data_IF_531475712449
#
_entry.id   IF_531475712449
#
_cell.length_a   1.000
_cell.length_b   1.000
_cell.length_c   1.000
_cell.angle_alpha   90.00
_cell.angle_beta   90.00
_cell.angle_gamma   90.00
#
_symmetry.space_group_name_H-M   'P 1'
#
loop_
_entity.id
_entity.type
_entity.pdbx_description
1 polymer ?
#
# COMPACT_ATOMS: atom_id res chain seq x y z
N UNK A 1 -21.90 -4.90 11.48
CA UNK A 1 -21.02 -4.12 11.72
C UNK A 1 -19.50 -4.64 11.06
N UNK A 2 -19.13 -3.89 9.79
CA UNK A 2 -17.78 -4.15 9.76
C UNK A 2 -16.57 -3.53 10.86
N UNK A 3 -15.61 -4.18 11.28
CA UNK A 3 -14.75 -3.76 11.91
C UNK A 3 -13.45 -2.83 11.56
N UNK A 4 -14.22 -1.41 11.11
CA UNK A 4 -13.27 -0.47 10.32
C UNK A 4 -12.25 -0.42 10.90
N UNK A 5 -10.88 -0.18 10.81
CA UNK A 5 -9.50 0.17 11.65
C UNK A 5 -8.79 -1.18 12.18
N UNK A 6 -9.88 -2.66 11.72
CA UNK A 6 -9.34 -3.92 11.92
C UNK A 6 -8.92 -4.55 10.83
N UNK A 7 -7.81 -5.59 10.85
CA UNK A 7 -7.68 -6.49 9.82
C UNK A 7 -7.49 -5.95 8.37
N UNK A 8 -6.95 -4.63 8.34
CA UNK A 8 -6.80 -3.89 7.04
C UNK A 8 -7.76 -3.48 6.69
N UNK A 9 -9.62 -3.31 7.32
CA UNK A 9 -10.42 -2.34 6.43
C UNK A 9 -10.01 -1.23 6.90
N UNK A 10 -10.27 -0.16 5.75
CA UNK A 10 -9.82 0.91 5.77
C UNK A 10 -11.24 1.73 5.41
N UNK A 11 -11.22 2.92 6.44
CA UNK A 11 -12.40 4.10 5.93
C UNK A 11 -12.76 4.00 4.52
N UNK A 12 -14.21 3.72 4.32
CA UNK A 12 -14.29 4.01 2.87
C UNK A 12 -15.54 5.26 2.85
N UNK A 13 -16.59 5.47 3.81
CA UNK A 13 -17.48 6.16 3.56
C UNK A 13 -16.76 7.49 4.62
N UNK A 14 -17.53 8.77 4.49
CA UNK A 14 -17.46 9.68 5.13
C UNK A 14 -17.44 9.95 6.58
N UNK A 15 -18.35 9.16 7.16
CA UNK A 15 -18.83 8.91 8.43
C UNK A 15 -17.99 7.86 9.13
N UNK A 16 -16.89 7.86 8.34
CA UNK A 16 -16.14 6.31 9.20
C UNK A 16 -14.64 7.09 9.52
N UNK A 17 -14.78 8.93 9.00
CA UNK A 17 -13.39 9.58 9.33
C UNK A 17 -13.61 10.29 10.54
N UNK A 18 -14.53 9.57 11.39
CA UNK A 18 -14.85 10.40 12.69
C UNK A 18 -13.85 9.56 13.94
N UNK A 19 -12.88 10.53 14.68
CA UNK A 19 -12.27 9.99 15.71
C UNK A 19 -12.70 9.00 16.82
N UNK A 20 -14.00 9.51 16.63
CA UNK A 20 -14.88 8.38 18.20
C UNK A 20 -15.17 7.01 17.44
N UNK A 21 -15.29 6.63 16.20
CA UNK A 21 -15.45 5.24 16.01
C UNK A 21 -14.78 4.83 16.12
N UNK A 22 -13.64 5.05 16.21
CA UNK A 22 -12.09 4.50 16.71
C UNK A 22 -11.65 4.64 18.10
N UNK A 23 -12.29 5.29 18.90
CA UNK A 23 -12.04 5.27 20.66
C UNK A 23 -13.18 4.66 20.74
N UNK A 24 -14.44 4.44 20.40
CA UNK A 24 -15.70 4.01 21.63
C UNK A 24 -15.77 2.40 21.00
N UNK A 25 -15.60 2.06 19.84
CA UNK A 25 -15.87 0.86 18.91
C UNK A 25 -14.29 -0.08 18.77
N UNK A 26 -12.89 0.38 18.76
CA UNK A 26 -11.72 0.01 18.75
C UNK A 26 -11.03 -0.19 19.72
N UNK A 27 -11.48 0.66 20.51
CA UNK A 27 -10.49 1.34 21.83
C UNK A 27 -9.31 1.69 21.86
N UNK A 28 -9.00 2.51 20.42
CA UNK A 28 -7.81 3.00 20.12
C UNK A 28 -7.95 4.71 21.56
N UNK A 29 -6.21 4.79 21.74
CA UNK A 29 -6.68 6.19 22.13
C UNK A 29 -6.87 7.78 21.35
N UNK A 30 -7.43 8.57 21.78
CA UNK A 30 -8.21 9.98 21.14
C UNK A 30 -7.25 10.32 20.38
N UNK A 31 -5.95 11.01 20.65
CA UNK A 31 -4.82 11.55 19.98
C UNK A 31 -4.79 10.75 18.67
N UNK A 32 -4.63 9.23 18.97
CA UNK A 32 -3.82 8.82 17.83
C UNK A 32 -4.99 8.24 16.90
N UNK A 33 -6.58 8.37 17.61
CA UNK A 33 -7.77 7.91 16.79
C UNK A 33 -7.85 9.32 15.69
N UNK A 34 -7.21 10.97 16.16
CA UNK A 34 -7.51 12.23 15.57
C UNK A 34 -6.40 12.07 14.55
N UNK A 35 -4.86 11.90 14.84
CA UNK A 35 -3.94 11.78 14.01
C UNK A 35 -4.21 11.00 13.24
N UNK A 36 -5.21 9.30 12.69
CA UNK A 36 -5.41 8.70 11.98
C UNK A 36 -6.16 9.18 10.96
N UNK A 37 -7.22 9.92 11.76
CA UNK A 37 -8.55 10.15 10.54
C UNK A 37 -8.20 11.57 9.82
N UNK A 38 -7.15 12.12 10.80
CA UNK A 38 -6.92 14.14 9.94
C UNK A 38 -5.88 13.43 8.60
N UNK A 39 -5.07 13.03 9.11
CA UNK A 39 -4.02 11.59 7.95
C UNK A 39 -4.51 11.36 6.87
N UNK A 40 -5.49 10.69 6.97
CA UNK A 40 -6.12 10.18 5.87
C UNK A 40 -7.26 11.23 4.81
N UNK A 41 -7.78 12.24 6.09
CA UNK A 41 -8.80 12.94 5.18
C UNK A 41 -7.57 13.99 4.37
N UNK A 42 -6.21 14.18 4.77
CA UNK A 42 -5.28 14.68 4.08
C UNK A 42 -4.75 14.60 3.17
N UNK A 43 -4.80 13.10 2.98
CA UNK A 43 -4.29 12.28 1.82
C UNK A 43 -5.37 12.02 0.93
N UNK A 44 -6.55 12.08 1.06
CA UNK A 44 -8.04 11.92 0.17
C UNK A 44 -8.05 13.66 -0.65
N UNK A 45 -7.82 14.92 0.29
CA UNK A 45 -8.09 15.91 -0.46
C UNK A 45 -6.35 16.46 -0.90
N UNK A 46 -5.52 16.55 -0.77
CA UNK A 46 -3.94 16.33 -1.28
C UNK A 46 -3.26 15.61 -2.28
N UNK A 47 -3.86 14.29 -2.16
CA UNK A 47 -3.60 13.80 -3.05
C UNK A 47 -3.41 13.64 -4.22
N UNK A 48 -2.33 13.76 -4.92
CA UNK A 48 -2.00 13.94 -6.51
C UNK A 48 -1.82 12.70 -7.07
N UNK A 49 -1.09 11.77 -5.53
CA UNK A 49 -0.80 10.32 -6.07
C UNK A 49 -1.69 9.22 -5.26
N UNK A 50 -3.04 9.20 -6.37
CA UNK A 50 -3.85 7.86 -6.08
C UNK A 50 -2.62 6.32 -6.65
N UNK A 51 -2.47 6.14 -5.55
CA UNK A 51 -1.64 5.12 -5.57
C UNK A 51 -2.72 3.29 -6.30
N UNK A 52 -2.83 3.44 -7.00
CA UNK A 52 -3.20 2.01 -7.49
C UNK A 52 -3.00 0.83 -7.28
N UNK A 53 -3.32 -0.28 -7.25
CA UNK A 53 -2.70 -1.35 -7.13
C UNK A 53 -1.92 -1.87 -8.32
N UNK A 54 -0.45 -1.89 -8.59
CA UNK A 54 -0.05 -1.99 -9.68
C UNK A 54 -0.81 -3.51 -10.11
N UNK A 55 -1.18 -3.65 -11.93
CA UNK A 55 -1.79 -4.07 -12.77
C UNK A 55 -0.53 -4.65 -13.74
N UNK A 56 -0.18 -5.27 -13.32
CA UNK A 56 1.06 -5.89 -14.31
C UNK A 56 1.87 -6.85 -13.92
N UNK A 57 2.18 -7.52 -14.97
CA UNK A 57 2.44 -9.29 -15.12
C UNK A 57 3.85 -9.43 -13.71
N UNK A 58 3.01 -10.07 -13.21
CA UNK A 58 4.10 -10.27 -12.11
C UNK A 58 3.85 -9.96 -11.06
N UNK A 59 3.06 -8.73 -10.42
CA UNK A 59 2.54 -7.74 -9.41
C UNK A 59 2.93 -8.87 -7.95
N UNK A 60 2.08 -10.08 -8.32
CA UNK A 60 2.07 -10.57 -6.70
C UNK A 60 3.33 -11.35 -6.78
N UNK A 61 4.54 -11.43 -7.60
CA UNK A 61 5.56 -11.83 -7.06
C UNK A 61 6.48 -10.78 -6.56
N UNK A 62 6.24 -9.26 -7.29
CA UNK A 62 6.81 -8.51 -6.60
C UNK A 62 6.67 -8.13 -5.57
N UNK A 63 5.03 -8.41 -5.09
CA UNK A 63 4.66 -7.99 -3.77
C UNK A 63 5.21 -9.09 -2.71
N UNK A 64 5.14 -10.03 -2.84
CA UNK A 64 5.61 -11.14 -2.23
C UNK A 64 7.12 -10.78 -1.56
N UNK A 65 7.93 -10.42 -2.69
CA UNK A 65 9.27 -10.02 -2.50
C UNK A 65 9.89 -9.37 -1.54
N UNK A 66 8.93 -7.78 -1.45
CA UNK A 66 8.63 -6.86 -0.75
C UNK A 66 8.25 -7.48 0.78
N UNK A 67 7.10 -8.23 0.87
CA UNK A 67 6.68 -9.16 2.02
C UNK A 67 8.03 -9.50 3.00
N UNK A 68 8.38 -10.35 2.16
CA UNK A 68 9.64 -11.02 2.11
C UNK A 68 10.89 -10.27 2.87
N UNK A 69 11.14 -9.52 2.45
CA UNK A 69 12.39 -8.57 2.87
C UNK A 69 12.30 -7.55 4.28
N UNK A 70 10.48 -7.04 4.05
CA UNK A 70 9.99 -6.24 5.29
C UNK A 70 10.24 -7.42 6.38
N UNK A 71 9.54 -8.52 6.51
CA UNK A 71 9.57 -9.57 7.24
C UNK A 71 10.94 -10.00 8.10
N UNK A 72 11.83 -9.60 7.24
CA UNK A 72 13.37 -10.51 7.54
C UNK A 72 14.08 -8.95 8.01
N UNK A 73 13.87 -7.87 7.44
CA UNK A 73 14.43 -6.53 8.35
C UNK A 73 13.69 -6.54 9.68
N UNK A 74 12.24 -6.41 9.61
CA UNK A 74 11.62 -6.80 11.49
C UNK A 74 12.04 -7.67 11.90
N UNK A 75 12.37 -8.98 12.01
CA UNK A 75 13.07 -9.71 12.90
C UNK A 75 14.37 -9.81 12.75
N UNK A 76 15.02 -8.70 12.41
CA UNK A 76 16.52 -8.27 13.13
C UNK A 76 17.66 -9.27 12.10
N UNK A 77 16.80 -9.85 11.10
CA UNK A 77 17.83 -10.87 10.34
C UNK A 77 19.00 -10.22 8.98
N UNK A 78 18.15 -8.87 8.48
CA UNK A 78 18.75 -7.86 7.92
C UNK A 78 18.53 -6.70 8.45
N UNK A 79 19.94 -5.77 7.73
CA UNK A 79 19.60 -4.17 8.01
C UNK A 79 18.54 -3.73 6.82
N UNK A 80 17.37 -2.62 7.02
CA UNK A 80 16.52 -2.42 6.20
C UNK A 80 17.52 -2.00 4.60
N UNK A 81 18.39 -1.66 4.85
CA UNK A 81 19.05 -1.56 2.97
C UNK A 81 19.25 -3.25 2.71
N UNK A 82 19.97 -3.88 3.07
CA UNK A 82 20.02 -4.94 2.82
C UNK A 82 19.21 -5.98 2.30
N UNK A 83 17.59 -5.62 3.13
CA UNK A 83 16.63 -6.42 2.82
C UNK A 83 15.90 -5.28 1.78
N UNK A 84 16.39 -4.64 1.18
CA UNK A 84 16.24 -3.43 -0.20
C UNK A 84 16.80 -3.76 -0.96
N UNK A 85 17.94 -4.29 -0.66
CA UNK A 85 18.98 -4.78 -1.80
C UNK A 85 18.47 -6.33 -2.39
N UNK A 86 18.26 -7.00 -1.38
CA UNK A 86 17.88 -8.40 -1.70
C UNK A 86 16.66 -8.42 -2.91
N UNK A 87 15.35 -7.37 -2.09
CA UNK A 87 14.12 -7.12 -3.12
C UNK A 87 14.24 -6.60 -4.17
N UNK A 88 15.05 -5.91 -4.77
CA UNK A 88 15.81 -5.41 -6.00
C UNK A 88 15.96 -6.23 -6.42
N UNK A 89 16.80 -7.31 -5.90
CA UNK A 89 17.76 -8.05 -6.78
C UNK A 89 16.32 -9.34 -7.67
N UNK A 90 16.05 -9.68 -6.20
CA UNK A 90 14.33 -10.79 -6.84
C UNK A 90 13.79 -9.87 -7.84
N UNK A 91 13.32 -8.26 -7.36
CA UNK A 91 12.88 -7.98 -8.64
C UNK A 91 13.13 -7.70 -10.29
N UNK A 92 14.38 -7.86 -10.20
CA UNK A 92 15.40 -8.38 -11.42
C UNK A 92 15.21 -9.67 -11.91
N UNK A 93 15.27 -10.12 -11.06
CA UNK A 93 14.65 -11.72 -11.95
C UNK A 93 13.52 -12.07 -11.90
N UNK A 94 12.69 -11.44 -11.37
CA UNK A 94 11.24 -11.57 -12.03
C UNK A 94 10.95 -10.35 -13.24
N UNK A 95 11.62 -9.62 -13.78
CA UNK A 95 11.19 -8.61 -14.48
C UNK A 95 12.10 -9.60 -15.62
N UNK A 96 13.24 -10.13 -15.85
CA UNK A 96 13.49 -10.66 -16.37
C UNK A 96 12.96 -12.40 -17.12
N UNK A 97 11.64 -12.92 -15.92
CA UNK A 97 10.86 -13.68 -16.84
C UNK A 97 9.64 -13.47 -17.08
N UNK A 98 9.16 -12.11 -16.52
CA UNK A 98 7.89 -11.57 -17.24
C UNK A 98 8.12 -10.99 -18.54
N UNK A 99 9.53 -10.66 -18.94
CA UNK A 99 9.48 -9.69 -19.75
C UNK A 99 9.49 -7.84 -19.01
N UNK A 100 10.57 -6.89 -19.55
CA UNK A 100 10.72 -6.21 -19.27
C UNK A 100 9.40 -5.25 -19.52
N UNK A 101 9.38 -5.34 -21.28
CA UNK A 101 9.06 -4.51 -21.65
C UNK A 101 6.98 -4.64 -22.18
N UNK A 102 7.08 -5.79 -21.35
CA UNK A 102 5.91 -6.30 -21.06
C UNK A 102 5.18 -5.78 -19.72
N UNK A 103 6.16 -5.45 -18.79
CA UNK A 103 5.90 -4.92 -17.65
C UNK A 103 5.59 -3.63 -17.84
N UNK A 104 6.04 -2.57 -18.54
CA UNK A 104 6.12 -1.10 -18.68
C UNK A 104 5.00 -0.86 -19.72
N UNK A 105 5.00 -1.95 -20.89
CA UNK A 105 3.41 -1.14 -21.25
C UNK A 105 1.94 -1.77 -20.58
N UNK A 106 2.00 -2.70 -19.79
CA UNK A 106 0.85 -2.50 -18.54
C UNK A 106 0.60 -1.72 -17.93
N UNK A 107 1.82 -1.33 -17.25
CA UNK A 107 2.34 -0.05 -16.48
C UNK A 107 1.83 0.96 -17.18
N UNK A 108 2.20 1.26 -18.29
CA UNK A 108 1.41 2.76 -19.07
C UNK A 108 0.19 2.17 -19.53
N UNK A 109 -0.22 1.45 -19.94
CA UNK A 109 -1.97 1.31 -19.67
C UNK A 109 -2.85 1.76 -18.44
N UNK A 110 -2.59 1.03 -17.22
CA UNK A 110 -2.42 1.09 -16.57
C UNK A 110 -2.75 2.79 -15.80
N UNK A 111 -1.59 3.30 -16.21
CA UNK A 111 -1.74 5.30 -16.29
C UNK A 111 -2.60 5.76 -16.97
N UNK A 112 -2.74 5.43 -17.77
CA UNK A 112 -2.96 6.03 -19.07
C UNK A 112 -4.96 5.72 -18.21
N UNK A 113 -5.07 4.73 -18.26
CA UNK A 113 -6.57 4.47 -17.33
C UNK A 113 -7.04 5.49 -16.41
N UNK A 114 -5.86 5.63 -15.41
CA UNK A 114 -6.32 6.70 -14.16
C UNK A 114 -6.40 7.51 -14.94
N UNK A 115 -5.77 8.18 -16.09
CA UNK A 115 -5.73 9.84 -16.46
C UNK A 115 -7.18 10.11 -17.32
N UNK A 116 -7.82 9.17 -17.24
CA UNK A 116 -9.84 9.09 -17.95
C UNK A 116 -10.80 8.61 -17.03
N UNK A 117 -10.06 8.85 -15.97
CA UNK A 117 -10.97 8.60 -14.79
C UNK A 117 -11.69 10.01 -14.59
N UNK A 118 -10.53 10.84 -14.13
CA UNK A 118 -10.52 12.17 -13.36
C UNK A 118 -11.34 13.24 -14.44
#
# INVERSE_FOLDING_TARGET
>A
DIAIGRFGVNPFKKSDFVPNIYVERQGWDEQIAKEYTETLLDMEEKSTNRVFPLRVPGVFQFTSAVATGTSKALAGQLSPQEALDEVAAEWEKILKRVGKDNVREAYAVGVALEDNLN
#
